data_IF_503017688940
#
_entry.id   IF_503017688940
#
_cell.length_a   1.000
_cell.length_b   1.000
_cell.length_c   1.000
_cell.angle_alpha   90.00
_cell.angle_beta   90.00
_cell.angle_gamma   90.00
#
_symmetry.space_group_name_H-M   'P 1'
#
loop_
_entity.id
_entity.type
_entity.pdbx_description
1 polymer ?
#
# COMPACT_ATOMS: atom_id res chain seq x y z
N UNK A 1 -3.81 1.99 -5.44
CA UNK A 1 -2.88 2.66 -6.14
C UNK A 1 -3.68 3.20 -7.68
N UNK A 2 -4.40 2.73 -7.87
CA UNK A 2 -5.02 3.06 -9.48
C UNK A 2 -5.59 4.61 -9.33
N UNK A 3 -6.24 5.18 -8.35
CA UNK A 3 -7.12 6.52 -8.51
C UNK A 3 -6.06 7.51 -8.19
N UNK A 4 -4.74 7.72 -7.82
CA UNK A 4 -3.46 8.56 -7.65
C UNK A 4 -3.24 8.45 -9.13
N UNK A 5 -3.33 7.44 -9.68
CA UNK A 5 -2.54 7.03 -10.97
C UNK A 5 -3.15 8.01 -12.03
N UNK A 6 -4.39 7.81 -12.43
CA UNK A 6 -5.82 8.06 -13.26
C UNK A 6 -5.59 9.18 -13.19
N UNK A 7 -5.69 10.03 -12.12
CA UNK A 7 -6.32 11.57 -12.09
C UNK A 7 -5.34 12.55 -11.65
N UNK A 8 -4.27 12.04 -11.43
CA UNK A 8 -3.50 13.09 -10.99
C UNK A 8 -2.00 12.18 -11.85
N UNK A 9 -1.60 11.18 -11.73
CA UNK A 9 -0.01 11.30 -12.55
C UNK A 9 -0.23 10.86 -14.26
N UNK A 10 -1.30 10.67 -14.53
CA UNK A 10 -1.84 10.18 -15.88
C UNK A 10 -1.98 11.76 -16.89
N UNK A 11 -2.83 12.27 -15.87
CA UNK A 11 -3.44 13.65 -16.48
C UNK A 11 -2.33 15.24 -15.88
N UNK A 12 -1.48 15.06 -14.89
CA UNK A 12 -0.93 16.28 -14.95
C UNK A 12 0.89 16.33 -15.46
N UNK A 13 0.74 17.20 -16.20
CA UNK A 13 2.51 17.28 -16.13
C UNK A 13 2.83 17.94 -15.21
N UNK A 14 4.12 17.54 -14.95
CA UNK A 14 5.33 17.85 -13.84
C UNK A 14 6.51 18.79 -13.62
N UNK A 15 6.51 19.86 -13.71
CA UNK A 15 7.39 20.58 -14.02
C UNK A 15 9.47 20.03 -13.00
N UNK A 16 9.07 19.06 -12.35
CA UNK A 16 9.93 18.29 -11.44
C UNK A 16 9.41 17.46 -10.90
N UNK A 17 10.51 16.30 -10.08
CA UNK A 17 10.16 15.44 -9.57
C UNK A 17 9.64 15.92 -7.68
N UNK A 18 9.98 16.97 -7.29
CA UNK A 18 9.77 17.63 -6.01
C UNK A 18 8.01 18.31 -6.13
N UNK A 19 7.83 18.77 -7.26
CA UNK A 19 6.70 19.40 -7.47
C UNK A 19 5.12 17.95 -7.29
N UNK A 20 5.67 16.54 -7.92
CA UNK A 20 5.09 15.55 -8.36
C UNK A 20 4.91 14.69 -6.88
N UNK A 21 5.77 14.92 -6.13
CA UNK A 21 5.78 14.74 -4.37
C UNK A 21 5.36 15.09 -3.25
N UNK A 22 5.19 16.76 -3.56
CA UNK A 22 4.00 18.08 -3.07
C UNK A 22 2.52 17.25 -3.72
N UNK A 23 2.75 17.38 -4.77
CA UNK A 23 0.99 16.99 -5.16
C UNK A 23 0.13 15.39 -4.15
N UNK A 24 1.23 14.49 -5.23
CA UNK A 24 1.21 13.52 -4.06
C UNK A 24 0.44 13.72 -2.48
N UNK A 25 1.94 14.14 -1.52
CA UNK A 25 1.12 14.39 -0.16
C UNK A 25 0.05 15.08 -0.04
N UNK A 26 0.02 16.53 -1.11
CA UNK A 26 -1.62 16.99 -0.92
C UNK A 26 -2.62 16.05 -1.22
N UNK A 27 -2.92 14.75 -1.85
CA UNK A 27 -3.96 14.34 -2.55
C UNK A 27 -3.60 13.39 -1.92
N UNK A 28 -2.91 12.68 -0.64
CA UNK A 28 -3.05 11.87 0.01
C UNK A 28 -3.77 12.26 1.41
N UNK A 29 -3.58 13.74 1.90
CA UNK A 29 -3.62 13.75 2.95
C UNK A 29 -5.43 14.52 2.89
N UNK A 30 -5.73 14.80 1.37
CA UNK A 30 -7.22 15.10 1.26
C UNK A 30 -7.91 14.23 0.93
N UNK A 31 -7.76 13.33 0.77
CA UNK A 31 -8.00 11.92 0.53
C UNK A 31 -8.34 11.16 1.64
N UNK A 32 -7.78 10.97 2.22
CA UNK A 32 -7.43 10.32 3.90
C UNK A 32 -8.51 11.00 4.85
N UNK A 33 -8.57 12.29 4.17
CA UNK A 33 -9.91 13.04 5.64
C UNK A 33 -11.44 12.74 5.37
N UNK A 34 -11.52 12.10 4.28
CA UNK A 34 -12.81 11.71 3.92
C UNK A 34 -12.70 10.10 3.49
N UNK A 35 -11.33 9.59 3.80
CA UNK A 35 -11.77 7.90 3.62
C UNK A 35 -11.97 6.90 4.50
N UNK A 36 -12.56 6.13 4.66
CA UNK A 36 -12.77 5.24 5.26
C UNK A 36 -11.43 4.88 5.19
N UNK A 37 -10.76 4.19 6.61
CA UNK A 37 -9.96 3.94 7.22
C UNK A 37 -9.32 2.87 6.38
N UNK A 38 -8.11 1.73 6.01
CA UNK A 38 -8.23 0.41 5.41
C UNK A 38 -8.05 -0.16 6.70
N UNK A 39 -9.50 -1.17 6.77
CA UNK A 39 -9.38 -2.48 8.26
C UNK A 39 -8.48 -3.39 7.15
N UNK A 40 -7.64 -3.72 8.08
CA UNK A 40 -6.86 -5.04 7.99
C UNK A 40 -7.66 -6.22 8.32
N UNK A 41 -7.76 -6.87 7.39
CA UNK A 41 -8.63 -8.16 7.76
C UNK A 41 -8.39 -9.62 8.32
N UNK A 42 -7.06 -9.61 7.72
CA UNK A 42 -6.16 -10.41 8.47
C UNK A 42 -5.83 -9.58 10.17
N UNK A 43 -6.02 -10.72 11.08
CA UNK A 43 -5.69 -10.47 12.37
C UNK A 43 -3.98 -10.67 12.98
N UNK A 44 -3.22 -10.28 13.59
CA UNK A 44 -1.89 -10.67 13.77
C UNK A 44 -1.97 -11.87 13.81
N UNK A 45 -2.98 -12.68 14.49
CA UNK A 45 -2.29 -14.10 14.62
C UNK A 45 -2.57 -15.33 13.56
N UNK A 46 -3.55 -14.22 12.57
CA UNK A 46 -3.90 -15.28 11.43
C UNK A 46 -2.25 -14.92 10.39
N UNK A 47 -1.62 -14.14 10.40
CA UNK A 47 -0.32 -13.44 10.23
C UNK A 47 0.95 -14.23 10.86
N UNK A 48 0.65 -14.69 11.94
CA UNK A 48 1.53 -15.49 12.54
C UNK A 48 1.66 -16.83 12.14
N UNK A 49 0.57 -17.57 12.08
CA UNK A 49 -0.17 -18.64 11.91
C UNK A 49 0.22 -18.96 10.24
N UNK A 50 0.57 -17.93 9.45
CA UNK A 50 0.72 -18.16 8.05
C UNK A 50 2.29 -17.96 7.73
N UNK A 51 2.59 -17.21 8.68
CA UNK A 51 4.49 -17.34 8.64
C UNK A 51 5.01 -18.71 9.15
N UNK A 52 4.21 -19.33 10.18
CA UNK A 52 4.55 -20.54 10.74
C UNK A 52 4.51 -21.63 10.13
N UNK A 53 3.38 -21.74 9.08
CA UNK A 53 2.92 -22.64 8.03
C UNK A 53 4.10 -22.35 6.97
N UNK A 54 4.04 -21.56 6.65
CA UNK A 54 4.96 -21.54 5.04
C UNK A 54 6.52 -21.88 5.98
N UNK A 55 7.11 -21.78 7.20
CA UNK A 55 8.26 -21.60 8.10
C UNK A 55 8.30 -23.22 7.84
N UNK A 56 7.21 -24.28 8.04
CA UNK A 56 7.19 -25.59 8.20
C UNK A 56 7.31 -25.90 6.98
N UNK A 57 6.98 -25.30 6.23
CA UNK A 57 6.78 -26.30 4.61
C UNK A 57 8.26 -26.02 3.85
N UNK A 58 8.72 -24.59 4.09
CA UNK A 58 10.21 -24.12 3.72
C UNK A 58 11.41 -24.73 4.59
N UNK A 59 11.10 -25.30 5.56
CA UNK A 59 11.88 -25.80 6.56
C UNK A 59 11.74 -27.57 6.64
N UNK A 60 10.65 -28.06 5.66
CA UNK A 60 10.76 -29.62 5.48
C UNK A 60 11.25 -29.73 3.81
N UNK A 61 11.30 -28.58 3.27
CA UNK A 61 11.84 -29.14 1.94
C UNK A 61 13.14 -29.14 1.55
N UNK A 62 13.90 -28.93 2.88
CA UNK A 62 15.52 -29.45 2.97
C UNK A 62 16.00 -30.51 3.72
N UNK A 63 15.30 -31.68 3.88
CA UNK A 63 16.43 -32.69 3.60
C UNK A 63 15.80 -33.93 3.25
#
# INVERSE_FOLDING_TARGET
FGIITERMIRRGSFRSVKELIARIETFVANYNKGSTPFMWTATADSIFEKIQRLCVRISGAGH
#
